data_IF_495824803739
#
_entry.id   IF_495824803739
#
_cell.length_a   1.000
_cell.length_b   1.000
_cell.length_c   1.000
_cell.angle_alpha   90.00
_cell.angle_beta   90.00
_cell.angle_gamma   90.00
#
_symmetry.space_group_name_H-M   'P 1'
#
loop_
_entity.id
_entity.type
_entity.pdbx_description
1 polymer ?
#
# COMPACT_ATOMS: atom_id res chain seq x y z
N UNK A 1 -24.19 -5.15 -6.23
CA UNK A 1 -23.90 -3.82 -6.46
C UNK A 1 -22.81 -3.70 -5.73
N UNK A 2 -21.55 -2.71 -5.91
CA UNK A 2 -20.54 -2.15 -5.08
C UNK A 2 -20.77 -0.73 -5.04
N UNK A 3 -20.28 0.00 -3.46
CA UNK A 3 -20.53 1.51 -3.33
C UNK A 3 -18.68 1.39 -3.43
N UNK A 4 -18.18 2.24 -4.03
CA UNK A 4 -16.54 2.63 -3.77
C UNK A 4 -16.74 4.23 -2.98
N UNK A 5 -15.69 4.77 -2.08
CA UNK A 5 -15.32 5.89 -1.57
C UNK A 5 -14.14 5.72 -1.52
N UNK A 6 -14.20 7.63 -2.01
CA UNK A 6 -12.43 8.16 -2.01
C UNK A 6 -12.80 8.97 -0.82
N UNK A 7 -12.05 8.49 0.14
CA UNK A 7 -11.78 10.27 1.60
C UNK A 7 -10.58 11.10 0.89
N UNK A 8 -10.69 12.14 0.34
CA UNK A 8 -10.14 13.62 0.38
C UNK A 8 -9.74 13.99 1.36
N UNK A 9 -9.12 15.18 1.28
CA UNK A 9 -8.99 15.71 2.58
C UNK A 9 -10.24 17.00 2.42
N UNK A 10 -10.51 17.32 1.32
CA UNK A 10 -11.51 18.77 1.10
C UNK A 10 -12.94 17.90 0.51
N UNK A 11 -12.98 17.05 -0.14
CA UNK A 11 -14.38 15.78 -0.67
C UNK A 11 -13.84 14.91 -0.45
N UNK A 12 -14.82 14.25 -0.35
CA UNK A 12 -15.06 12.87 -0.30
C UNK A 12 -16.65 12.33 -0.76
N UNK A 13 -16.17 11.57 -2.10
CA UNK A 13 -16.36 10.79 -3.48
C UNK A 13 -16.68 9.68 -3.39
N UNK A 14 -18.47 9.49 -3.22
CA UNK A 14 -18.95 7.88 -3.65
C UNK A 14 -19.55 7.57 -4.83
N UNK A 15 -19.44 6.53 -5.25
CA UNK A 15 -19.78 5.89 -6.40
C UNK A 15 -20.83 4.33 -5.70
N UNK A 16 -22.04 4.72 -6.89
CA UNK A 16 -22.32 3.44 -6.56
C UNK A 16 -22.51 2.79 -8.06
N UNK A 17 -22.00 1.43 -7.76
CA UNK A 17 -21.77 0.63 -9.09
C UNK A 17 -22.71 -0.64 -9.28
N UNK A 18 -23.45 -0.96 -10.47
CA UNK A 18 -24.40 -1.78 -10.62
C UNK A 18 -23.49 -3.50 -10.82
N UNK A 19 -24.16 -4.71 -11.21
CA UNK A 19 -23.72 -5.98 -11.52
C UNK A 19 -22.36 -5.82 -12.65
N UNK A 20 -22.85 -4.73 -13.42
CA UNK A 20 -21.88 -5.18 -14.65
C UNK A 20 -21.08 -4.28 -14.45
N UNK A 21 -20.74 -3.12 -14.01
CA UNK A 21 -19.45 -2.54 -13.22
C UNK A 21 -20.11 -0.69 -13.91
N UNK A 22 -21.45 -0.74 -13.96
CA UNK A 22 -21.80 0.81 -14.69
C UNK A 22 -22.34 1.43 -13.30
N UNK A 23 -21.83 2.82 -13.92
CA UNK A 23 -22.11 3.42 -12.51
C UNK A 23 -23.87 4.39 -12.48
N UNK A 24 -23.81 3.99 -11.45
CA UNK A 24 -26.24 4.32 -11.37
C UNK A 24 -25.88 5.68 -10.48
N UNK A 25 -24.81 6.03 -9.61
CA UNK A 25 -25.47 7.41 -9.47
C UNK A 25 -23.71 7.32 -8.80
N UNK A 26 -23.32 8.95 -8.83
CA UNK A 26 -22.17 9.79 -7.76
C UNK A 26 -22.19 10.71 -7.41
N UNK A 27 -21.48 10.73 -6.06
CA UNK A 27 -21.55 11.79 -5.21
C UNK A 27 -20.39 12.85 -4.81
N UNK A 28 -20.37 13.79 -4.44
CA UNK A 28 -19.36 14.05 -3.82
C UNK A 28 -19.80 15.65 -2.92
N UNK A 29 -19.50 14.95 -1.56
CA UNK A 29 -19.35 15.84 -0.52
C UNK A 29 -18.77 16.43 0.23
N UNK A 30 -18.17 17.54 1.09
CA UNK A 30 -17.20 18.11 2.11
C UNK A 30 -16.89 17.14 2.99
N UNK A 31 -15.52 16.49 2.84
CA UNK A 31 -14.66 15.71 4.01
C UNK A 31 -14.89 17.00 5.49
N UNK A 32 -15.24 15.88 6.94
CA UNK A 32 -14.92 16.36 7.90
C UNK A 32 -13.70 16.46 8.76
N UNK A 33 -13.31 17.60 8.63
CA UNK A 33 -12.30 17.52 9.18
C UNK A 33 -11.96 16.67 10.27
N UNK A 34 -10.70 15.72 10.24
CA UNK A 34 -9.97 15.00 11.14
C UNK A 34 -11.20 13.48 11.20
N UNK A 35 -12.30 13.26 10.62
CA UNK A 35 -13.22 12.66 10.75
C UNK A 35 -13.19 11.51 9.58
N UNK A 36 -12.34 10.34 8.90
CA UNK A 36 -12.18 10.19 7.93
C UNK A 36 -14.06 8.93 7.67
N UNK A 37 -14.27 8.49 8.91
CA UNK A 37 -15.53 7.87 8.87
C UNK A 37 -16.32 8.17 9.08
N UNK A 38 -16.76 9.30 9.25
CA UNK A 38 -17.80 10.55 9.45
C UNK A 38 -17.89 11.08 8.06
N UNK A 39 -16.89 11.23 7.33
CA UNK A 39 -16.98 11.61 5.85
C UNK A 39 -17.69 10.45 4.88
N UNK A 40 -16.92 9.72 5.12
CA UNK A 40 -17.46 8.16 4.25
C UNK A 40 -18.99 7.86 4.76
N UNK A 41 -19.44 8.03 5.67
CA UNK A 41 -20.57 7.81 6.34
C UNK A 41 -21.75 8.89 5.61
N UNK A 42 -21.27 10.12 5.59
CA UNK A 42 -21.82 11.17 4.54
C UNK A 42 -21.87 11.07 3.15
N UNK A 43 -20.75 10.59 2.27
CA UNK A 43 -21.12 10.11 1.41
C UNK A 43 -21.64 9.33 0.72
N UNK A 44 -21.73 7.68 1.72
CA UNK A 44 -23.09 7.38 1.01
C UNK A 44 -24.10 6.87 1.95
N UNK A 45 -24.46 8.23 2.88
CA UNK A 45 -25.75 8.99 2.93
C UNK A 45 -26.43 9.43 2.11
N UNK A 46 -25.79 9.97 1.30
CA UNK A 46 -26.31 11.01 -0.02
C UNK A 46 -26.55 10.23 -1.24
N UNK A 47 -26.20 8.64 -1.19
CA UNK A 47 -26.53 7.96 -2.50
C UNK A 47 -27.83 7.19 -2.10
N UNK A 48 -28.20 7.23 -3.47
CA UNK A 48 -30.14 6.78 -3.28
C UNK A 48 -30.09 5.03 -2.25
N UNK A 49 -31.12 5.43 -1.16
CA UNK A 49 -31.38 4.50 -0.46
C UNK A 49 -31.58 3.14 -1.09
N UNK A 50 -32.77 3.30 -2.15
CA UNK A 50 -32.75 1.94 -2.21
C UNK A 50 -32.20 0.67 -3.16
N UNK A 51 -31.07 1.21 -3.86
CA UNK A 51 -30.10 0.76 -4.52
C UNK A 51 -29.38 0.46 -3.84
N UNK A 52 -29.09 0.74 -2.08
CA UNK A 52 -28.12 1.02 -1.53
C UNK A 52 -28.03 -0.26 -0.13
N UNK A 53 -29.46 -0.69 -0.26
CA UNK A 53 -29.76 -1.69 0.23
C UNK A 53 -29.28 -3.85 -0.31
N UNK A 54 -29.41 -3.05 -1.49
CA UNK A 54 -28.54 -4.66 -2.37
C UNK A 54 -26.88 -4.74 -2.63
N UNK A 55 -26.35 -3.44 -1.83
CA UNK A 55 -25.26 -3.33 -2.01
C UNK A 55 -24.10 -4.46 -1.21
N UNK A 56 -23.50 -5.36 -1.69
CA UNK A 56 -22.60 -6.37 -0.97
C UNK A 56 -21.19 -5.70 -0.56
N UNK A 57 -20.92 -4.90 -1.05
CA UNK A 57 -19.65 -4.59 -0.95
C UNK A 57 -19.53 -3.29 -0.91
N UNK A 58 -18.75 -2.96 -0.14
CA UNK A 58 -18.18 -1.06 0.40
C UNK A 58 -16.80 -1.43 -0.09
N UNK A 59 -15.83 -0.65 -1.30
CA UNK A 59 -14.77 -0.44 -0.86
C UNK A 59 -14.17 1.15 -0.90
N UNK A 60 -13.15 1.15 -0.03
CA UNK A 60 -12.51 2.93 0.60
C UNK A 60 -11.60 2.86 0.46
N UNK A 61 -11.17 3.78 -0.01
CA UNK A 61 -9.74 5.09 -0.35
C UNK A 61 -10.05 5.69 1.27
N UNK A 62 -8.45 5.54 1.69
CA UNK A 62 -8.62 5.89 2.83
C UNK A 62 -7.28 6.74 2.63
N UNK A 63 -7.03 7.94 3.36
CA UNK A 63 -5.69 8.83 3.20
C UNK A 63 -5.24 9.12 4.49
N UNK A 64 -5.49 8.41 5.59
CA UNK A 64 -5.15 8.73 7.04
C UNK A 64 -3.58 8.24 7.22
N UNK A 65 -3.43 7.51 6.89
CA UNK A 65 -1.88 6.54 6.91
C UNK A 65 -1.17 7.86 6.43
N UNK A 66 -1.30 7.71 4.97
CA UNK A 66 -0.36 8.88 4.50
C UNK A 66 -0.30 10.11 5.30
N UNK A 67 -1.66 10.74 5.65
CA UNK A 67 -1.71 12.10 6.28
C UNK A 67 -0.64 12.12 7.57
N UNK A 68 -0.96 11.28 8.40
CA UNK A 68 -0.50 10.86 9.75
C UNK A 68 1.19 11.00 9.01
N UNK A 69 1.93 10.25 8.53
CA UNK A 69 3.10 10.07 7.58
C UNK A 69 3.16 11.78 7.59
N UNK A 70 2.50 12.68 6.22
CA UNK A 70 3.31 13.73 6.12
C UNK A 70 3.37 14.67 7.08
N UNK A 71 2.14 15.14 7.92
CA UNK A 71 2.27 15.81 9.28
C UNK A 71 2.86 15.63 10.47
N UNK A 72 3.19 14.14 10.30
CA UNK A 72 4.51 13.58 11.80
C UNK A 72 3.10 13.32 12.85
N UNK A 73 1.60 12.83 12.48
CA UNK A 73 0.63 13.33 13.84
C UNK A 73 0.25 11.81 13.77
N UNK A 74 0.19 10.98 15.15
CA UNK A 74 -0.86 10.43 15.66
C UNK A 74 -0.36 8.81 15.27
N UNK A 75 1.20 8.79 14.90
CA UNK A 75 2.16 7.86 15.15
C UNK A 75 2.73 7.32 16.22
N UNK A 76 3.37 5.95 16.61
CA UNK A 76 3.52 5.13 17.01
C UNK A 76 4.83 5.60 17.62
N UNK A 77 5.40 5.67 19.11
CA UNK A 77 6.28 5.59 19.10
C UNK A 77 7.30 3.84 19.18
N UNK A 78 7.93 3.92 18.48
CA UNK A 78 8.56 2.84 17.69
C UNK A 78 9.48 2.36 18.22
N UNK A 79 10.08 1.19 19.06
CA UNK A 79 11.20 0.43 19.26
C UNK A 79 11.36 -0.17 18.21
N UNK A 80 12.65 0.37 17.47
CA UNK A 80 13.62 -0.38 16.35
C UNK A 80 14.67 -1.25 16.50
N UNK A 81 14.08 -3.14 16.53
CA UNK A 81 14.87 -4.08 16.40
C UNK A 81 15.74 -4.61 15.35
N UNK A 82 16.80 -4.44 14.97
CA UNK A 82 17.44 -5.18 14.27
C UNK A 82 18.60 -6.42 14.26
N UNK A 83 18.28 -7.46 13.48
CA UNK A 83 18.69 -8.99 14.09
C UNK A 83 20.11 -9.42 12.99
N UNK A 84 20.65 -8.73 13.52
CA UNK A 84 22.53 -9.06 12.33
C UNK A 84 23.81 -9.86 12.85
N UNK A 85 24.67 -10.06 12.24
CA UNK A 85 25.75 -10.27 12.34
C UNK A 85 26.58 -8.77 12.34
N UNK A 86 28.34 -8.59 12.08
CA UNK A 86 28.69 -7.15 12.43
C UNK A 86 28.63 -6.61 11.13
N UNK A 87 28.16 -7.28 10.04
CA UNK A 87 27.88 -6.46 8.97
C UNK A 87 27.04 -5.79 8.78
N UNK A 88 25.84 -5.55 9.65
CA UNK A 88 24.37 -5.57 9.88
C UNK A 88 25.03 -3.90 10.91
N UNK A 89 25.67 -3.66 11.71
CA UNK A 89 26.26 -2.16 12.28
C UNK A 89 26.77 -1.52 11.49
N UNK A 90 26.99 -1.34 9.96
CA UNK A 90 27.58 -0.42 8.93
C UNK A 90 26.96 0.41 9.11
N UNK A 91 25.61 0.22 8.96
CA UNK A 91 24.61 1.16 8.89
C UNK A 91 23.60 1.47 9.70
N UNK A 92 23.43 2.84 11.01
CA UNK A 92 22.23 2.53 12.10
C UNK A 92 21.17 2.14 11.14
N UNK A 93 20.09 1.98 12.43
CA UNK A 93 18.46 1.85 11.96
C UNK A 93 17.90 2.77 11.45
N UNK A 94 16.84 3.44 10.91
CA UNK A 94 16.48 4.72 10.27
C UNK A 94 17.12 5.31 9.35
N UNK A 95 18.33 4.82 8.46
CA UNK A 95 18.59 5.53 7.75
C UNK A 95 17.87 6.01 6.18
N UNK A 96 18.65 7.06 6.37
CA UNK A 96 17.20 7.55 5.02
C UNK A 96 16.00 8.07 5.17
N UNK A 97 15.52 8.45 7.14
CA UNK A 97 14.74 8.91 7.58
C UNK A 97 15.12 10.49 7.63
N UNK A 98 13.96 11.65 7.31
CA UNK A 98 14.04 13.01 7.82
C UNK A 98 14.02 13.03 9.10
N UNK A 99 14.65 14.00 9.52
CA UNK A 99 14.91 14.02 11.11
C UNK A 99 13.89 14.13 11.80
N UNK A 100 13.13 15.18 11.58
CA UNK A 100 11.92 15.34 12.15
C UNK A 100 10.61 14.00 12.28
N UNK A 101 10.90 13.03 11.14
CA UNK A 101 9.41 11.95 11.36
C UNK A 101 10.34 10.90 11.68
N UNK A 102 12.15 10.81 11.81
CA UNK A 102 12.50 9.71 12.84
C UNK A 102 12.48 10.43 14.29
N UNK A 103 12.08 11.27 14.75
CA UNK A 103 12.31 12.26 16.21
C UNK A 103 10.80 12.00 16.31
N UNK A 104 9.63 12.53 15.28
CA UNK A 104 8.10 11.49 15.49
C UNK A 104 7.99 9.96 16.36
N UNK A 105 9.03 8.77 15.63
CA UNK A 105 8.56 8.14 15.95
C UNK A 105 9.48 7.13 16.58
N UNK A 106 10.32 7.39 16.69
CA UNK A 106 12.01 6.58 17.39
C UNK A 106 11.75 6.84 18.51
N UNK A 107 11.16 5.27 19.68
CA UNK A 107 11.76 5.32 21.05
C UNK A 107 12.81 5.04 21.84
N UNK A 108 13.40 4.41 20.26
CA UNK A 108 15.07 3.50 21.02
C UNK A 108 15.34 2.83 19.32
N UNK A 109 16.30 2.34 19.52
CA UNK A 109 17.01 1.54 18.39
C UNK A 109 18.14 0.64 18.85
N UNK A 110 18.08 -1.06 18.58
CA UNK A 110 18.83 -1.94 18.92
C UNK A 110 19.48 -2.54 18.02
N UNK A 111 21.23 -2.61 17.80
CA UNK A 111 21.25 -4.29 16.68
C UNK A 111 21.62 -5.08 17.81
N UNK A 112 21.60 -6.28 17.31
CA UNK A 112 21.53 -7.49 18.22
C UNK A 112 22.30 -8.91 17.58
N UNK A 113 23.07 -9.80 17.90
CA UNK A 113 23.60 -10.38 17.30
C UNK A 113 22.47 -11.68 17.10
N UNK A 114 22.58 -12.21 15.69
CA UNK A 114 21.65 -13.11 14.87
C UNK A 114 21.86 -13.21 13.66
N UNK A 115 20.56 -13.34 12.68
CA UNK A 115 20.61 -13.36 11.70
C UNK A 115 20.56 -14.95 10.71
N UNK A 116 19.92 -15.39 9.32
CA UNK A 116 20.35 -16.17 9.01
C UNK A 116 21.28 -16.34 7.48
N UNK A 117 21.01 -17.49 6.76
CA UNK A 117 21.68 -16.97 5.25
C UNK A 117 21.21 -17.59 4.64
N UNK A 118 21.31 -18.21 3.56
CA UNK A 118 21.22 -19.03 2.33
C UNK A 118 21.31 -20.24 2.09
N UNK A 119 22.27 -20.78 3.26
CA UNK A 119 22.41 -22.35 3.33
C UNK A 119 22.10 -22.62 5.07
N UNK A 120 22.23 -23.26 5.29
CA UNK A 120 21.56 -24.14 6.52
C UNK A 120 22.62 -24.21 7.85
N UNK A 121 23.69 -23.46 6.91
CA UNK A 121 24.82 -23.09 8.22
C UNK A 121 25.07 -21.98 8.08
N UNK A 122 24.55 -21.14 7.54
CA UNK A 122 24.55 -19.39 7.44
C UNK A 122 23.95 -18.90 8.40
N UNK A 123 23.95 -18.65 9.33
CA UNK A 123 24.08 -18.15 10.85
C UNK A 123 24.14 -17.79 11.96
N UNK A 124 23.90 -17.03 12.90
CA UNK A 124 24.26 -16.43 14.27
C UNK A 124 23.33 -16.99 15.11
N UNK A 125 23.11 -17.72 16.53
CA UNK A 125 22.05 -17.80 17.13
C UNK A 125 21.93 -15.96 17.90
N UNK A 126 20.33 -16.00 18.21
CA UNK A 126 19.73 -14.80 18.82
C UNK A 126 20.53 -14.52 19.82
N UNK A 127 20.91 -13.38 20.08
CA UNK A 127 21.60 -12.96 21.53
C UNK A 127 19.66 -12.40 22.50
N UNK A 128 19.13 -13.64 22.84
CA UNK A 128 17.85 -13.37 23.48
C UNK A 128 17.91 -12.38 24.51
N UNK A 129 19.24 -12.65 25.16
CA UNK A 129 19.32 -11.22 26.29
C UNK A 129 19.31 -9.78 26.05
N UNK A 130 20.37 -9.85 25.07
CA UNK A 130 20.16 -8.51 24.58
C UNK A 130 18.81 -7.98 23.93
N UNK A 131 17.96 -8.77 23.04
CA UNK A 131 16.63 -8.50 23.29
C UNK A 131 15.61 -8.41 24.30
N UNK A 132 16.01 -9.08 25.47
CA UNK A 132 15.41 -8.55 26.20
C UNK A 132 15.69 -7.41 27.52
N UNK A 133 16.90 -6.71 27.04
CA UNK A 133 17.30 -5.89 27.82
C UNK A 133 16.95 -4.70 27.08
N UNK A 134 16.51 -4.88 25.53
CA UNK A 134 16.25 -3.86 24.81
C UNK A 134 14.94 -4.01 25.11
N UNK A 135 13.75 -4.74 25.15
CA UNK A 135 12.66 -4.26 25.43
C UNK A 135 12.01 -3.85 26.95
N UNK A 136 12.90 -4.22 27.84
CA UNK A 136 12.81 -3.87 29.07
C UNK A 136 12.97 -2.50 29.14
N UNK A 137 13.94 -1.54 28.82
CA UNK A 137 14.56 -0.82 28.40
C UNK A 137 12.95 0.14 27.93
N UNK A 138 12.71 0.33 27.01
CA UNK A 138 11.23 0.70 26.12
C UNK A 138 10.26 0.82 26.69
N UNK A 139 10.07 -0.20 27.90
CA UNK A 139 8.43 -0.76 28.66
C UNK A 139 7.57 0.66 29.02
N UNK A 140 6.88 0.86 28.55
CA UNK A 140 5.84 2.11 28.53
C UNK A 140 6.60 3.47 27.99
N UNK A 141 7.82 3.08 27.04
CA UNK A 141 8.15 4.13 26.16
C UNK A 141 7.59 3.91 24.79
N UNK A 142 7.61 2.76 24.37
CA UNK A 142 7.43 2.00 23.19
C UNK A 142 6.08 1.38 22.47
N UNK A 143 5.37 1.77 21.84
CA UNK A 143 4.19 1.55 21.81
C UNK A 143 3.70 0.46 21.10
N UNK A 144 4.66 0.45 19.83
CA UNK A 144 4.73 -0.61 19.04
C UNK A 144 6.44 -0.97 18.68
N UNK A 145 6.83 -1.68 18.34
CA UNK A 145 8.08 -3.27 17.82
C UNK A 145 8.12 -2.88 16.63
N UNK A 146 8.98 -2.46 15.59
CA UNK A 146 9.69 -3.26 14.75
C UNK A 146 10.98 -3.80 14.49
N UNK A 147 10.78 -5.40 13.74
CA UNK A 147 11.82 -5.93 14.23
C UNK A 147 12.06 -6.61 12.45
N UNK A 148 13.81 -6.47 12.53
CA UNK A 148 14.12 -6.80 11.28
C UNK A 148 15.48 -7.34 11.21
N UNK A 149 15.56 -8.74 10.25
CA UNK A 149 16.60 -9.69 10.54
C UNK A 149 17.13 -9.60 9.11
N UNK A 150 18.61 -9.85 9.05
CA UNK A 150 19.60 -10.41 7.69
C UNK A 150 18.44 -11.75 7.54
N UNK A 151 18.26 -11.37 5.96
CA UNK A 151 17.49 -12.85 5.44
C UNK A 151 15.57 -13.46 6.15
N UNK A 152 15.35 -12.47 6.93
CA UNK A 152 14.17 -12.66 8.02
C UNK A 152 13.01 -13.20 6.20
N UNK A 153 13.19 -12.71 5.10
CA UNK A 153 12.02 -13.06 3.81
C UNK A 153 12.20 -14.42 3.79
N UNK A 154 12.99 -14.99 3.67
CA UNK A 154 13.43 -16.27 3.99
C UNK A 154 13.62 -17.64 4.72
N UNK A 155 13.46 -16.86 6.24
CA UNK A 155 13.49 -17.62 7.38
C UNK A 155 13.32 -16.48 8.52
N UNK A 156 12.13 -16.43 8.81
CA UNK A 156 11.92 -15.13 9.81
C UNK A 156 11.73 -15.80 11.40
N UNK A 157 12.38 -16.82 11.39
CA UNK A 157 11.77 -17.31 12.84
C UNK A 157 13.16 -16.79 14.07
N UNK A 158 14.54 -16.41 13.83
CA UNK A 158 14.51 -15.55 15.19
C UNK A 158 13.61 -14.03 15.19
N UNK A 159 12.81 -13.49 14.03
CA UNK A 159 11.87 -12.26 14.28
C UNK A 159 10.70 -12.86 15.28
N UNK A 160 10.09 -13.91 15.22
CA UNK A 160 9.26 -14.74 16.17
C UNK A 160 9.61 -14.55 17.16
N UNK A 161 10.81 -14.77 17.50
CA UNK A 161 11.03 -15.34 18.69
C UNK A 161 11.81 -14.05 19.45
N UNK A 162 12.54 -12.62 18.92
CA UNK A 162 12.57 -11.90 19.26
C UNK A 162 11.43 -11.35 19.44
N UNK A 163 10.16 -11.01 18.96
CA UNK A 163 8.70 -10.83 18.85
C UNK A 163 8.31 -11.49 20.40
N UNK A 164 8.20 -12.53 20.52
CA UNK A 164 7.73 -13.29 22.04
C UNK A 164 8.23 -12.90 22.90
N UNK A 165 9.73 -12.64 23.00
CA UNK A 165 10.30 -12.05 24.23
C UNK A 165 10.12 -10.17 24.47
N UNK A 166 9.95 -9.60 23.22
CA UNK A 166 9.69 -8.18 23.02
C UNK A 166 7.97 -7.72 24.22
N UNK A 167 7.30 -8.93 23.91
CA UNK A 167 5.93 -8.61 24.84
C UNK A 167 6.09 -9.30 25.94
N UNK A 168 7.00 -10.32 26.27
CA UNK A 168 7.20 -10.50 27.23
C UNK A 168 7.90 -9.35 28.40
N UNK A 169 8.61 -8.63 27.70
CA UNK A 169 9.28 -7.52 28.49
C UNK A 169 8.67 -6.03 28.05
N UNK A 170 7.41 -5.87 27.47
CA UNK A 170 7.68 -4.24 27.19
C UNK A 170 5.83 -4.49 27.15
N UNK A 171 5.44 -5.42 27.29
CA UNK A 171 3.49 -5.91 27.59
C UNK A 171 3.23 -7.28 26.20
N UNK A 172 2.22 -8.13 26.76
CA UNK A 172 1.68 -8.66 26.32
C UNK A 172 0.47 -8.49 24.62
N UNK A 173 0.23 -7.41 25.10
CA UNK A 173 -0.57 -6.65 23.66
C UNK A 173 0.15 -5.73 22.74
N UNK A 174 1.96 -5.83 23.12
CA UNK A 174 2.52 -5.04 22.62
C UNK A 174 2.87 -4.97 21.08
N UNK A 175 2.02 -4.45 19.99
CA UNK A 175 2.13 -4.52 18.59
C UNK A 175 3.86 -4.54 18.17
N UNK A 176 3.65 -5.82 17.97
CA UNK A 176 5.34 -6.11 17.35
C UNK A 176 5.14 -6.54 15.44
N UNK A 177 6.27 -5.74 14.79
CA UNK A 177 5.68 -6.03 13.24
C UNK A 177 7.35 -6.52 12.89
N UNK A 178 7.31 -7.75 11.94
CA UNK A 178 8.22 -8.65 11.40
C UNK A 178 8.68 -7.90 10.06
N UNK A 179 10.01 -7.74 9.41
CA UNK A 179 10.36 -7.57 8.49
C UNK A 179 10.06 -8.32 7.68
N UNK A 180 9.70 -9.50 7.69
CA UNK A 180 9.82 -11.11 7.26
C UNK A 180 8.39 -11.51 6.48
N UNK A 181 6.92 -10.55 7.00
CA UNK A 181 5.80 -10.54 6.64
C UNK A 181 5.75 -8.95 5.33
N UNK A 182 6.81 -8.32 5.06
CA UNK A 182 6.52 -7.01 4.42
C UNK A 182 7.62 -8.17 3.10
N UNK A 183 7.67 -9.04 3.04
CA UNK A 183 7.82 -9.37 1.65
C UNK A 183 9.09 -9.12 1.02
N UNK A 184 9.82 -8.08 0.91
CA UNK A 184 10.83 -7.48 -0.01
C UNK A 184 11.73 -7.38 0.64
N UNK A 185 13.29 -7.52 -0.88
CA UNK A 185 14.19 -7.90 -1.08
C UNK A 185 15.32 -6.13 0.00
N UNK A 186 15.99 -6.37 0.19
CA UNK A 186 16.71 -5.47 0.90
C UNK A 186 16.76 -5.24 2.22
N UNK A 187 17.54 -5.10 3.15
CA UNK A 187 17.27 -5.32 4.72
C UNK A 187 17.02 -3.37 4.52
N UNK A 188 17.96 -2.15 4.58
CA UNK A 188 17.39 -1.06 5.22
C UNK A 188 15.79 -0.59 4.67
N UNK A 189 15.91 -0.59 3.09
CA UNK A 189 14.40 -0.50 2.68
C UNK A 189 13.16 -0.90 2.98
N UNK A 190 13.35 -2.42 3.81
CA UNK A 190 12.65 -3.67 4.37
C UNK A 190 12.63 -3.03 5.89
N UNK A 191 13.36 -2.68 6.32
CA UNK A 191 13.10 -1.80 7.82
C UNK A 191 12.61 -0.82 7.92
N UNK A 192 13.07 0.21 7.12
CA UNK A 192 12.08 1.46 6.93
C UNK A 192 10.71 1.44 6.62
N UNK A 193 10.02 -0.11 5.89
CA UNK A 193 8.67 0.01 5.89
C UNK A 193 8.27 -0.58 6.74
N UNK A 194 9.02 -1.66 7.51
CA UNK A 194 8.33 -2.20 8.71
C UNK A 194 7.95 -1.22 10.33
N UNK A 195 9.14 0.08 9.86
CA UNK A 195 9.04 0.84 11.28
C UNK A 195 7.64 1.64 10.82
N UNK A 196 7.34 1.94 9.26
CA UNK A 196 6.48 3.17 9.20
C UNK A 196 5.23 2.19 9.31
N UNK A 197 5.08 0.64 9.16
CA UNK A 197 3.98 -0.51 9.48
C UNK A 197 3.77 -0.07 11.20
N UNK A 198 4.71 -0.52 12.12
CA UNK A 198 4.75 -0.41 13.73
C UNK A 198 4.32 1.26 14.11
N UNK A 199 4.54 2.16 13.44
CA UNK A 199 4.18 3.41 13.85
C UNK A 199 3.14 3.84 13.42
N UNK A 200 2.56 3.35 12.29
CA UNK A 200 0.85 3.65 11.76
C UNK A 200 -0.03 2.29 12.55
N UNK A 201 0.50 1.32 13.00
CA UNK A 201 -0.46 -0.29 13.22
C UNK A 201 -1.89 0.86 14.38
N UNK A 202 -1.46 0.85 15.29
CA UNK A 202 -2.41 1.96 16.41
C UNK A 202 -3.54 2.49 15.63
N UNK A 203 -2.83 3.72 14.81
CA UNK A 203 -3.90 4.82 14.01
C UNK A 203 -5.35 3.91 12.78
N UNK A 204 -4.03 2.85 12.62
CA UNK A 204 -5.18 2.11 11.62
C UNK A 204 -6.02 1.24 11.83
N UNK A 205 -5.36 0.55 13.67
CA UNK A 205 -6.49 -0.47 13.78
C UNK A 205 -7.89 0.52 14.16
N UNK A 206 -7.67 1.40 15.13
CA UNK A 206 -8.60 2.53 15.22
C UNK A 206 -9.61 3.02 14.16
N UNK A 207 -8.83 2.99 12.82
CA UNK A 207 -9.77 3.57 11.93
C UNK A 207 -10.60 2.43 11.23
N UNK A 208 -10.18 1.00 11.26
CA UNK A 208 -10.77 -0.44 10.96
C UNK A 208 -11.91 -0.55 11.96
N UNK A 209 -11.36 -0.06 13.28
CA UNK A 209 -12.67 -0.36 14.29
C UNK A 209 -13.90 0.79 13.98
N UNK A 210 -13.43 2.03 14.28
CA UNK A 210 -14.71 2.91 13.40
C UNK A 210 -15.29 2.42 12.09
N UNK A 211 -15.02 2.14 11.29
CA UNK A 211 -14.91 1.91 10.14
C UNK A 211 -16.10 0.69 10.06
N UNK A 212 -15.59 -0.68 11.06
CA UNK A 212 -16.93 -1.14 11.09
C UNK A 212 -17.91 -1.62 11.99
N UNK A 213 -17.61 -0.15 13.07
CA UNK A 213 -19.04 0.45 13.92
C UNK A 213 -19.96 1.19 13.57
N UNK A 214 -19.52 1.95 12.24
CA UNK A 214 -20.50 2.76 11.14
C UNK A 214 -20.92 1.59 10.19
N UNK A 215 -21.06 0.45 10.22
CA UNK A 215 -21.44 -0.34 8.91
C UNK A 215 -23.23 -0.26 9.49
N UNK A 216 -23.45 -0.56 10.19
CA UNK A 216 -24.92 -1.03 10.45
C UNK A 216 -25.43 0.27 10.20
N UNK A 217 -25.27 0.94 9.89
CA UNK A 217 -25.71 2.31 9.79
C UNK A 217 -25.74 3.19 8.12
N UNK A 218 -24.96 2.40 7.57
CA UNK A 218 -24.92 2.46 5.97
C UNK A 218 -25.80 2.10 5.40
N UNK A 219 -26.59 1.51 6.02
CA UNK A 219 -28.16 0.72 5.46
C UNK A 219 -27.72 -0.26 4.09
N UNK A 220 -26.18 -1.23 4.20
CA UNK A 220 -25.86 -1.76 3.00
C UNK A 220 -26.47 -2.86 3.12
N UNK A 221 -26.19 -4.19 2.11
CA UNK A 221 -26.84 -5.64 2.79
C UNK A 221 -26.12 -6.22 4.10
N UNK A 222 -27.16 -7.19 4.57
CA UNK A 222 -26.17 -7.88 5.50
C UNK A 222 -25.36 -8.57 5.21
N UNK A 223 -24.42 -8.57 5.87
CA UNK A 223 -22.91 -9.11 4.96
C UNK A 223 -22.24 -8.56 4.57
N UNK A 224 -22.57 -7.63 4.02
CA UNK A 224 -21.93 -6.57 3.49
C UNK A 224 -20.39 -6.52 3.35
N UNK A 225 -18.87 -6.77 2.47
CA UNK A 225 -17.52 -6.88 2.74
C UNK A 225 -17.55 -5.77 2.51
N UNK A 226 -16.23 -5.03 3.41
CA UNK A 226 -15.90 -3.78 3.78
C UNK A 226 -14.31 -4.26 3.42
N UNK A 227 -13.63 -3.25 2.14
CA UNK A 227 -12.26 -3.30 1.35
C UNK A 227 -11.64 -2.33 1.63
N UNK A 228 -10.30 -1.64 2.21
CA UNK A 228 -9.67 -0.95 1.79
C UNK A 228 -8.39 -1.11 0.89
N UNK A 229 -8.30 0.23 -0.20
CA UNK A 229 -7.39 0.49 -1.45
C UNK A 229 -5.99 0.27 -0.92
N UNK A 230 -5.58 -1.09 -1.92
CA UNK A 230 -4.20 -0.59 -1.29
C UNK A 230 -2.97 0.26 -2.96
N UNK A 231 -2.41 0.98 -2.42
CA UNK A 231 -1.00 1.15 -3.06
C UNK A 231 -0.81 0.66 -4.76
N UNK A 232 -0.57 -0.34 -4.85
CA UNK A 232 -0.97 -0.71 -6.20
C UNK A 232 -2.43 -1.18 -7.30
N UNK A 233 -3.27 -0.25 -6.64
CA UNK A 233 -4.81 -0.07 -7.04
C UNK A 233 -5.80 -1.45 -6.88
N UNK A 234 -4.88 -2.34 -6.19
CA UNK A 234 -6.12 -3.26 -5.49
C UNK A 234 -6.88 -3.48 -4.03
N UNK A 235 -7.30 -4.15 -3.50
CA UNK A 235 -8.05 -3.83 -2.12
C UNK A 235 -7.51 -5.30 -1.31
N UNK A 236 -8.16 -4.93 -0.41
CA UNK A 236 -7.60 -5.88 1.13
C UNK A 236 -9.09 -5.99 2.47
N UNK A 237 -8.64 -6.54 2.89
CA UNK A 237 -9.70 -6.87 4.05
C UNK A 237 -9.36 -5.97 5.36
N UNK A 238 -10.09 -5.39 6.38
CA UNK A 238 -9.62 -4.38 7.38
C UNK A 238 -8.57 -5.22 8.22
N UNK A 239 -8.81 -6.71 7.92
CA UNK A 239 -8.05 -7.84 9.08
C UNK A 239 -6.51 -7.49 8.41
N UNK A 240 -6.51 -7.70 7.00
CA UNK A 240 -5.49 -7.55 6.34
C UNK A 240 -4.47 -6.33 6.51
N UNK A 241 -5.30 -5.17 6.49
CA UNK A 241 -5.28 -3.65 6.72
C UNK A 241 -4.26 -3.98 7.97
N UNK A 242 -4.83 -3.99 8.98
CA UNK A 242 -4.17 -4.31 10.41
C UNK A 242 -2.95 -4.31 10.44
N UNK A 243 -2.49 -5.85 9.98
CA UNK A 243 -1.35 -6.74 9.86
C UNK A 243 -0.44 -5.64 9.01
N UNK A 244 -0.91 -5.13 8.11
CA UNK A 244 0.04 -4.58 6.92
C UNK A 244 0.09 -2.87 6.83
N UNK A 245 -0.42 -2.41 7.72
CA UNK A 245 -0.98 -0.66 7.62
C UNK A 245 -0.15 0.11 6.52
N UNK A 246 1.02 0.04 6.17
CA UNK A 246 1.61 0.30 5.07
C UNK A 246 1.52 0.04 3.75
N UNK A 247 0.71 -0.78 3.72
CA UNK A 247 0.18 -1.44 2.09
C UNK A 247 -1.19 0.27 1.59
N UNK A 248 -1.57 0.41 3.07
CA UNK A 248 -2.60 1.80 2.59
C UNK A 248 -2.14 3.21 2.11
N UNK A 249 -0.02 2.53 1.94
CA UNK A 249 0.11 4.23 1.58
C UNK A 249 0.42 4.44 0.33
N UNK A 250 -0.19 5.51 -0.57
CA UNK A 250 0.24 5.30 -1.42
C UNK A 250 -1.66 5.43 -2.61
N UNK A 251 -2.51 4.50 -1.47
CA UNK A 251 -3.58 4.19 -2.21
C UNK A 251 -4.21 4.84 -2.72
N UNK A 252 -4.61 6.55 -2.24
CA UNK A 252 -5.42 7.18 -2.97
C UNK A 252 -5.08 8.06 -4.27
N UNK A 253 -3.38 7.90 -4.90
CA UNK A 253 -2.84 8.32 -5.89
C UNK A 253 -3.31 6.98 -6.57
N UNK A 254 -2.97 5.92 -6.59
CA UNK A 254 -3.37 4.19 -6.69
C UNK A 254 -4.38 4.22 -7.47
N UNK A 255 -6.05 4.77 -6.44
CA UNK A 255 -7.20 4.34 -7.19
C UNK A 255 -7.69 4.81 -8.05
N UNK A 256 -6.98 6.65 -8.23
CA UNK A 256 -7.57 7.87 -8.95
C UNK A 256 -7.25 7.36 -10.81
N UNK A 257 -5.70 6.84 -10.10
CA UNK A 257 -4.92 6.18 -12.10
C UNK A 257 -5.72 5.11 -12.56
N UNK A 258 -5.68 4.17 -11.06
CA UNK A 258 -6.84 3.21 -11.82
C UNK A 258 -8.53 3.52 -12.25
N UNK A 259 -8.73 4.36 -11.92
CA UNK A 259 -10.26 4.57 -11.90
C UNK A 259 -10.09 5.92 -13.08
N UNK A 260 -9.07 6.18 -13.55
CA UNK A 260 -9.14 6.93 -14.75
C UNK A 260 -9.12 6.39 -15.85
N UNK A 261 -7.79 5.08 -15.82
CA UNK A 261 -8.06 3.85 -16.65
C UNK A 261 -9.43 3.28 -17.06
N UNK A 262 -10.01 2.65 -15.89
CA UNK A 262 -11.69 2.28 -16.68
C UNK A 262 -12.16 3.38 -16.40
N UNK A 263 -12.39 3.70 -16.51
CA UNK A 263 -13.46 5.00 -17.30
C UNK A 263 -13.29 5.59 -18.40
N UNK A 264 -11.61 6.13 -18.72
CA UNK A 264 -11.44 6.43 -19.96
C UNK A 264 -11.41 4.95 -21.04
N UNK A 265 -11.40 3.60 -20.05
CA UNK A 265 -11.13 2.49 -21.34
C UNK A 265 -9.82 2.16 -21.79
N UNK A 266 -8.74 3.20 -21.56
CA UNK A 266 -7.69 3.17 -21.65
C UNK A 266 -6.64 2.64 -20.98
N UNK A 267 -5.85 1.76 -21.27
CA UNK A 267 -5.12 0.30 -20.60
C UNK A 267 -3.52 1.31 -20.03
N UNK A 268 -3.11 2.04 -21.26
CA UNK A 268 -1.62 2.74 -21.38
C UNK A 268 -2.08 4.13 -20.96
N UNK A 269 -1.80 4.96 -20.52
CA UNK A 269 -1.76 6.52 -20.61
C UNK A 269 -1.10 7.02 -19.47
N UNK A 270 -0.60 8.41 -19.71
CA UNK A 270 -0.41 8.97 -18.66
C UNK A 270 -1.59 9.97 -17.62
N UNK A 271 -1.73 9.59 -16.40
CA UNK A 271 -2.77 10.36 -15.87
C UNK A 271 -2.70 11.68 -14.92
N UNK A 272 -3.64 12.42 -14.80
CA UNK A 272 -3.09 13.95 -14.12
C UNK A 272 -4.34 13.75 -13.30
N UNK A 273 -4.32 13.69 -12.32
CA UNK A 273 -5.69 14.07 -11.26
C UNK A 273 -5.17 15.80 -10.50
N UNK A 274 -6.71 16.31 -11.09
CA UNK A 274 -6.58 17.68 -10.79
C UNK A 274 -6.62 18.01 -9.68
N UNK A 275 -6.36 18.16 -8.95
CA UNK A 275 -7.15 18.96 -7.22
C UNK A 275 -7.22 19.96 -7.50
N UNK A 276 -7.68 20.95 -6.27
CA UNK A 276 -7.79 22.43 -6.09
C UNK A 276 -6.50 23.20 -6.33
N UNK A 277 -5.68 22.26 -5.54
CA UNK A 277 -4.10 23.22 -5.68
C UNK A 277 -3.11 22.78 -6.31
N UNK A 278 -3.45 21.33 -6.11
CA UNK A 278 -2.33 20.48 -6.36
C UNK A 278 -2.32 19.12 -7.76
N UNK A 279 -1.96 19.18 -8.52
CA UNK A 279 -2.07 17.96 -10.10
C UNK A 279 -1.02 17.26 -9.60
N UNK A 280 -1.33 15.64 -9.49
CA UNK A 280 -0.96 14.48 -9.31
C UNK A 280 -0.39 14.08 -10.95
N UNK A 281 0.32 13.44 -11.54
CA UNK A 281 0.85 13.13 -12.86
C UNK A 281 1.39 12.07 -12.11
N UNK A 282 0.91 10.56 -12.92
CA UNK A 282 1.86 9.36 -12.98
C UNK A 282 1.58 8.52 -14.21
N UNK A 283 1.85 7.39 -14.66
CA UNK A 283 1.32 6.62 -15.16
C UNK A 283 0.17 5.55 -14.92
N UNK A 284 -0.28 5.03 -15.97
CA UNK A 284 -1.28 3.37 -15.84
C UNK A 284 -0.68 2.72 -17.20
N UNK A 285 -0.16 1.66 -16.78
CA UNK A 285 0.29 0.97 -17.93
C UNK A 285 -1.02 -0.60 -17.71
N UNK A 286 -0.63 -0.79 -18.33
CA UNK A 286 -1.54 -2.33 -18.46
C UNK A 286 -2.82 -2.75 -18.05
N UNK A 287 -3.19 -1.22 -17.47
CA UNK A 287 -4.51 -0.69 -16.18
C UNK A 287 -4.24 -0.92 -14.56
N UNK A 288 -3.15 -0.59 -14.70
CA UNK A 288 -2.66 -0.65 -13.05
C UNK A 288 -1.37 0.24 -12.98
N UNK A 289 -1.57 1.05 -11.76
CA UNK A 289 -0.72 2.19 -11.31
C UNK A 289 0.89 1.82 -12.28
N UNK A 290 1.90 2.35 -12.75
CA UNK A 290 2.93 2.41 -12.90
C UNK A 290 3.64 2.61 -11.28
N UNK A 291 4.16 1.76 -10.68
CA UNK A 291 4.84 1.42 -9.64
C UNK A 291 6.53 2.30 -9.97
N UNK A 292 6.55 2.65 -9.25
CA UNK A 292 8.28 3.61 -8.78
C UNK A 292 9.33 2.20 -8.61
N UNK A 293 10.53 2.99 -9.30
CA UNK A 293 11.73 1.70 -9.48
C UNK A 293 12.04 2.19 -8.27
N UNK A 294 13.11 1.27 -8.28
CA UNK A 294 13.96 0.54 -6.88
C UNK A 294 14.23 2.24 -5.97
N UNK A 295 13.98 2.46 -4.70
CA UNK A 295 14.21 3.43 -4.11
C UNK A 295 12.90 4.67 -4.07
N UNK A 296 11.51 3.86 -4.44
CA UNK A 296 10.20 4.66 -3.50
C UNK A 296 10.27 5.19 -2.15
N UNK A 297 10.00 6.22 -2.12
CA UNK A 297 9.85 6.83 -0.93
C UNK A 297 8.27 7.67 -0.36
N UNK A 298 8.23 7.64 0.74
CA UNK A 298 7.15 8.01 1.61
C UNK A 298 7.45 8.91 2.60
N UNK A 299 6.85 10.05 2.43
CA UNK A 299 6.92 11.29 3.55
C UNK A 299 8.62 11.89 3.39
N UNK A 300 9.35 11.34 2.84
CA UNK A 300 10.95 10.94 2.59
C UNK A 300 11.78 9.67 2.62
N UNK A 301 10.96 8.95 3.53
CA UNK A 301 11.83 7.59 3.97
C UNK A 301 11.55 6.91 2.58
N UNK A 302 13.09 6.42 2.02
CA UNK A 302 13.16 5.23 1.01
C UNK A 302 12.89 4.02 1.86
N UNK A 303 11.68 3.50 0.86
CA UNK A 303 11.24 2.33 1.34
C UNK A 303 11.05 0.88 0.41
N UNK A 304 10.56 -0.08 0.65
CA UNK A 304 10.57 -1.27 -0.07
C UNK A 304 9.24 -1.67 -1.05
N UNK A 305 8.12 -0.68 -0.61
CA UNK A 305 6.74 -0.62 -1.00
C UNK A 305 7.05 -0.12 -2.13
N UNK A 306 6.45 -0.66 -3.31
CA UNK A 306 6.02 -0.55 -4.82
C UNK A 306 5.12 0.34 -5.11
N UNK A 307 5.21 1.52 -4.48
CA UNK A 307 4.13 2.97 -4.82
C UNK A 307 3.86 3.26 -5.96
N UNK A 308 2.48 4.39 -6.52
CA UNK A 308 2.70 4.45 -7.49
C UNK A 308 3.76 5.94 -7.29
N UNK A 309 4.22 6.11 -9.18
CA UNK A 309 5.71 6.83 -9.39
C UNK A 309 4.63 8.36 -9.71
N UNK A 310 4.66 9.49 -9.04
CA UNK A 310 4.47 10.43 -9.04
C UNK A 310 5.60 11.60 -8.97
N UNK A 311 4.46 12.53 -10.15
CA UNK A 311 5.03 14.00 -10.29
C UNK A 311 3.72 14.35 -9.47
N UNK A 312 4.72 15.55 -8.54
CA UNK A 312 3.36 16.74 -7.97
C UNK A 312 3.51 18.40 -8.60
N UNK A 313 2.65 19.23 -9.04
CA UNK A 313 3.00 20.18 -9.41
C UNK A 313 1.58 20.92 -8.76
N UNK A 314 1.49 22.27 -8.78
CA UNK A 314 1.10 23.16 -8.64
C UNK A 314 -0.12 23.41 -9.54
N UNK A 315 -1.32 22.54 -9.51
CA UNK A 315 -2.62 22.85 -9.95
C UNK A 315 -3.19 23.67 -11.47
N UNK A 316 -3.06 25.18 -11.11
CA UNK A 316 -2.64 26.28 -11.39
C UNK A 316 -1.73 26.75 -12.55
N UNK A 317 -0.27 26.14 -12.23
CA UNK A 317 1.12 26.19 -13.43
C UNK A 317 0.77 25.24 -14.24
N UNK A 318 0.31 25.54 -15.32
CA UNK A 318 0.06 24.91 -16.50
C UNK A 318 1.26 24.83 -17.31
N UNK A 319 2.22 25.21 -17.31
CA UNK A 319 3.66 25.10 -17.79
C UNK A 319 4.48 23.59 -17.22
N UNK A 320 3.92 23.56 -15.68
CA UNK A 320 4.79 22.79 -14.95
C UNK A 320 3.55 21.21 -14.75
N UNK A 321 2.55 21.73 -15.40
CA UNK A 321 1.79 20.44 -15.53
C UNK A 321 2.01 19.90 -16.99
N UNK A 322 2.54 20.36 -18.02
CA UNK A 322 2.92 20.21 -19.12
C UNK A 322 4.17 19.26 -19.24
N UNK A 323 5.23 20.11 -18.69
CA UNK A 323 6.79 19.28 -17.48
C UNK A 323 6.44 18.39 -17.50
N UNK A 324 5.48 17.52 -16.39
CA UNK A 324 5.65 16.63 -15.47
C UNK A 324 4.96 15.91 -15.99
N UNK A 325 3.72 15.78 -17.04
CA UNK A 325 3.24 14.74 -18.34
C UNK A 325 4.12 14.25 -19.30
N UNK A 326 4.84 15.40 -19.80
CA UNK A 326 5.79 15.10 -20.49
C UNK A 326 7.08 14.13 -20.40
N UNK A 327 7.64 14.41 -19.00
CA UNK A 327 8.78 13.44 -18.02
C UNK A 327 7.91 12.07 -18.24
N UNK A 328 6.74 12.33 -17.77
CA UNK A 328 5.88 10.67 -17.42
C UNK A 328 5.28 9.94 -19.30
N UNK A 329 5.67 10.62 -19.59
CA UNK A 329 5.92 9.87 -21.48
C UNK A 329 6.65 8.76 -21.16
N UNK A 330 6.20 7.46 -21.33
CA UNK A 330 7.41 6.06 -21.20
C UNK A 330 7.25 5.62 -22.93
N UNK A 331 6.28 6.17 -23.55
CA UNK A 331 6.34 6.04 -25.28
C UNK A 331 6.90 6.57 -26.22
N UNK A 332 7.80 6.19 -27.00
CA UNK A 332 8.29 6.72 -28.29
C UNK A 332 7.14 7.49 -29.19
N UNK A 333 5.73 6.89 -29.21
CA UNK A 333 4.39 7.76 -29.36
C UNK A 333 3.74 8.97 -28.78
N UNK A 334 4.32 8.91 -27.43
CA UNK A 334 3.51 9.39 -26.66
C UNK A 334 2.22 8.48 -26.62
N UNK A 335 1.88 8.57 -24.64
CA UNK A 335 0.57 8.27 -24.75
C UNK A 335 -0.36 9.20 -24.52
N UNK A 336 -1.82 8.55 -24.82
CA UNK A 336 -2.80 9.76 -24.14
C UNK A 336 -3.01 9.86 -22.66
N UNK A 337 -3.57 11.41 -22.55
CA UNK A 337 -2.96 11.88 -20.95
C UNK A 337 -5.01 12.24 -20.59
N UNK A 338 -4.77 11.20 -19.90
CA UNK A 338 -6.35 10.88 -19.01
C UNK A 338 -6.33 11.85 -17.76
N UNK A 339 -7.35 13.13 -18.02
CA UNK A 339 -7.26 14.21 -16.81
C UNK A 339 -8.73 13.94 -16.01
N UNK A 340 -8.39 13.80 -14.70
CA UNK A 340 -9.53 13.32 -13.54
C UNK A 340 -8.97 14.18 -13.04
N UNK A 341 -10.08 14.01 -11.50
CA UNK A 341 -10.14 14.84 -10.73
C UNK A 341 -10.99 16.22 -10.36
N UNK A 342 -11.33 16.72 -9.37
CA UNK A 342 -12.54 18.47 -9.31
C UNK A 342 -11.93 19.34 -10.19
N UNK A 343 -10.80 19.53 -10.74
CA UNK A 343 -10.43 20.87 -11.33
C UNK A 343 -10.04 20.04 -12.34
N UNK A 344 -10.18 19.53 -12.95
CA UNK A 344 -9.78 18.85 -14.53
C UNK A 344 -10.68 19.63 -15.73
N UNK A 345 -11.16 20.15 -15.66
CA UNK A 345 -12.18 20.94 -16.47
C UNK A 345 -11.68 22.35 -16.30
N UNK A 346 -10.76 22.98 -15.63
CA UNK A 346 -9.87 24.04 -15.75
C UNK A 346 -9.07 24.14 -16.40
N UNK A 347 -8.50 22.61 -16.94
CA UNK A 347 -7.28 22.92 -17.53
C UNK A 347 -7.95 23.32 -19.61
N UNK A 348 -7.41 23.62 -19.90
CA UNK A 348 -7.53 23.59 -20.94
C UNK A 348 -6.54 22.85 -22.10
N UNK A 349 -7.33 22.08 -23.23
CA UNK A 349 -6.10 21.35 -24.46
C UNK A 349 -4.84 21.90 -24.68
N UNK A 350 -5.04 23.40 -24.99
CA UNK A 350 -4.07 24.16 -25.11
C UNK A 350 -2.96 23.90 -23.92
N UNK A 351 -3.13 23.64 -23.02
CA UNK A 351 -2.06 23.36 -21.49
C UNK A 351 -1.13 21.96 -21.69
N UNK A 352 -1.96 21.12 -22.57
CA UNK A 352 -1.03 20.11 -22.95
C UNK A 352 -0.87 20.09 -24.91
N UNK A 353 0.13 20.46 -25.03
CA UNK A 353 0.42 20.56 -26.36
C UNK A 353 1.02 19.57 -27.36
N UNK A 354 0.17 18.90 -27.85
CA UNK A 354 0.75 17.61 -28.89
C UNK A 354 0.27 16.43 -27.85
N UNK A 355 -0.24 16.50 -26.75
CA UNK A 355 -0.77 15.08 -26.28
C UNK A 355 -2.53 14.99 -26.69
N UNK A 356 -2.46 13.65 -26.82
CA UNK A 356 -4.59 13.33 -27.28
C UNK A 356 -4.59 13.30 -25.73
N UNK A 357 -5.78 14.16 -25.13
CA UNK A 357 -6.60 14.40 -23.92
C UNK A 357 -7.86 13.95 -24.39
N UNK A 358 -7.77 12.65 -23.06
CA UNK A 358 -9.32 12.36 -22.68
C UNK A 358 -9.68 12.63 -21.64
N UNK A 359 -11.03 13.05 -21.58
CA UNK A 359 -12.02 12.95 -20.17
C UNK A 359 -12.99 12.55 -20.10
N UNK A 360 -12.80 11.53 -19.17
CA UNK A 360 -14.41 10.55 -19.48
C UNK A 360 -14.84 10.67 -18.48
N UNK A 361 -16.13 10.39 -18.79
CA UNK A 361 -17.53 10.81 -18.30
C UNK A 361 -17.21 10.44 -16.62
N UNK A 362 -17.75 11.05 -15.63
CA UNK A 362 -17.24 10.88 -13.91
C UNK A 362 -15.77 11.11 -13.81
N UNK A 363 -14.89 11.07 -14.48
CA UNK A 363 -13.53 11.90 -14.23
C UNK A 363 -13.36 12.05 -12.88
N UNK A 364 -14.49 13.65 -12.64
CA UNK A 364 -14.35 14.28 -10.95
C UNK A 364 -14.38 13.56 -9.85
N UNK A 365 -14.40 11.88 -9.83
CA UNK A 365 -14.89 11.47 -8.94
C UNK A 365 -14.07 9.68 -9.22
N UNK A 366 -12.75 9.94 -10.22
CA UNK A 366 -12.05 8.81 -10.43
C UNK A 366 -11.47 7.76 -9.45
N UNK A 367 -11.13 8.50 -8.03
CA UNK A 367 -10.96 7.55 -7.16
C UNK A 367 -11.91 6.98 -6.26
N UNK A 368 -13.59 7.00 -6.12
CA UNK A 368 -13.97 6.53 -5.32
C UNK A 368 -14.40 5.26 -6.87
N UNK A 369 -14.25 5.26 -8.21
CA UNK A 369 -14.90 4.67 -9.34
C UNK A 369 -13.43 3.73 -8.93
N UNK A 370 -12.24 3.82 -8.76
CA UNK A 370 -11.02 2.82 -8.74
C UNK A 370 -11.53 2.13 -7.90
N UNK A 371 -11.96 2.56 -6.47
CA UNK A 371 -12.19 1.73 -5.47
C UNK A 371 -12.87 0.47 -5.54
N UNK A 372 -14.06 1.45 -6.29
CA UNK A 372 -15.31 0.12 -6.50
C UNK A 372 -14.93 -0.98 -7.42
N UNK A 373 -14.09 -0.70 -8.25
CA UNK A 373 -14.17 -1.60 -9.44
C UNK A 373 -12.80 -2.15 -9.43
N UNK A 374 -11.62 -2.28 -8.43
CA UNK A 374 -10.42 -2.81 -7.92
C UNK A 374 -10.93 -4.64 -7.60
N UNK A 375 -10.06 -5.22 -8.05
CA UNK A 375 -10.03 -6.97 -7.40
C UNK A 375 -9.28 -6.70 -6.29
N UNK A 376 -9.53 -7.61 -5.34
CA UNK A 376 -8.66 -8.06 -3.96
C UNK A 376 -7.37 -8.42 -4.98
N UNK A 377 -6.25 -7.84 -4.36
CA UNK A 377 -4.55 -8.27 -4.52
C UNK A 377 -3.98 -9.21 -3.43
N UNK A 378 -2.60 -9.53 -3.64
CA UNK A 378 -1.45 -10.10 -3.17
C UNK A 378 -0.10 -10.16 -4.29
N UNK A 379 0.73 -10.27 -3.43
CA UNK A 379 2.03 -10.00 -3.95
C UNK A 379 3.15 -11.15 -3.10
N UNK A 380 4.13 -11.76 -3.99
CA UNK A 380 5.14 -11.91 -3.63
C UNK A 380 6.60 -12.30 -4.18
N UNK A 381 7.52 -11.82 -3.37
CA UNK A 381 8.39 -12.40 -4.42
C UNK A 381 9.70 -13.23 -3.48
N UNK A 382 10.48 -13.23 -4.20
CA UNK A 382 11.59 -14.80 -3.89
C UNK A 382 12.72 -14.69 -4.15
N UNK A 383 14.40 -14.46 -3.41
CA UNK A 383 15.83 -15.18 -4.22
C UNK A 383 15.84 -15.96 -4.07
N UNK A 384 16.01 -17.11 -5.33
CA UNK A 384 16.41 -18.04 -5.39
C UNK A 384 17.53 -18.79 -6.39
N UNK A 385 18.36 -19.41 -6.07
CA UNK A 385 19.28 -19.91 -6.33
C UNK A 385 19.32 -21.74 -6.89
N UNK A 386 19.04 -21.76 -8.44
CA UNK A 386 19.03 -22.50 -9.05
C UNK A 386 20.00 -23.93 -8.91
N UNK A 387 19.76 -24.42 -8.31
CA UNK A 387 21.05 -25.62 -7.73
C UNK A 387 21.14 -26.76 -8.65
N UNK A 388 21.51 -27.62 -8.69
CA UNK A 388 21.48 -29.24 -9.27
C UNK A 388 20.21 -30.01 -8.67
N UNK A 389 19.23 -30.23 -9.43
CA UNK A 389 18.34 -30.95 -8.63
C UNK A 389 16.72 -29.98 -8.17
N UNK A 390 16.66 -28.84 -8.17
CA UNK A 390 15.68 -28.16 -8.38
C UNK A 390 14.98 -27.65 -9.09
N UNK A 391 14.07 -27.96 -10.16
CA UNK A 391 13.37 -27.28 -11.03
C UNK A 391 13.05 -26.21 -11.43
N UNK A 392 13.39 -25.17 -11.70
CA UNK A 392 13.13 -23.70 -11.81
C UNK A 392 11.55 -23.29 -11.97
N UNK A 393 10.71 -24.38 -12.61
CA UNK A 393 9.06 -24.47 -12.58
C UNK A 393 8.35 -24.68 -11.41
N UNK A 394 9.02 -25.44 -10.67
CA UNK A 394 8.90 -25.92 -9.31
C UNK A 394 8.60 -24.55 -8.24
N UNK A 395 9.52 -23.70 -8.43
CA UNK A 395 9.93 -22.73 -7.50
C UNK A 395 9.20 -21.40 -7.97
N UNK A 396 8.85 -21.81 -9.43
CA UNK A 396 8.29 -20.26 -9.56
C UNK A 396 6.44 -20.56 -9.39
N UNK A 397 6.29 -21.92 -9.02
CA UNK A 397 4.54 -22.47 -8.39
C UNK A 397 4.54 -22.40 -7.48
N UNK A 398 5.92 -22.34 -6.45
CA UNK A 398 6.10 -22.16 -5.09
C UNK A 398 5.73 -20.09 -4.69
N UNK A 399 6.12 -19.63 -5.87
CA UNK A 399 5.87 -17.89 -5.91
C UNK A 399 4.65 -18.24 -6.08
N UNK A 400 3.93 -18.37 -6.90
CA UNK A 400 2.87 -18.15 -7.17
C UNK A 400 1.84 -18.72 -6.69
N UNK A 401 1.95 -19.70 -5.50
CA UNK A 401 1.23 -20.33 -4.71
C UNK A 401 0.97 -19.32 -3.70
N UNK A 402 1.93 -18.55 -3.10
CA UNK A 402 2.59 -17.66 -2.13
C UNK A 402 1.69 -16.56 -2.91
N UNK A 403 1.63 -15.75 -3.62
CA UNK A 403 1.29 -14.57 -4.14
C UNK A 403 -0.72 -14.92 -4.20
N UNK A 404 -1.10 -16.11 -4.56
CA UNK A 404 -2.79 -16.75 -4.21
C UNK A 404 -2.84 -16.25 -2.89
N UNK A 405 -1.80 -17.07 -2.04
CA UNK A 405 -2.84 -17.50 -0.63
C UNK A 405 -2.38 -15.86 -0.24
N UNK A 406 -1.61 -14.90 -0.68
CA UNK A 406 -1.06 -13.61 0.25
C UNK A 406 -2.59 -12.84 -0.10
N UNK A 407 -3.14 -13.02 -1.65
CA UNK A 407 -4.49 -12.34 -1.89
C UNK A 407 -5.93 -13.16 -1.50
N UNK A 408 -5.90 -14.43 -1.04
CA UNK A 408 -6.53 -14.63 -0.24
C UNK A 408 -6.97 -14.41 1.12
N UNK A 409 -5.65 -14.25 1.58
CA UNK A 409 -5.70 -13.87 3.20
C UNK A 409 -6.04 -12.14 2.89
N UNK A 410 -5.83 -10.90 1.83
CA UNK A 410 -6.09 -9.87 1.82
C UNK A 410 -7.55 -10.00 1.39
N UNK A 411 -8.49 -11.30 1.33
CA UNK A 411 -9.81 -11.10 0.99
C UNK A 411 -10.39 -11.88 -0.12
N UNK A 412 -9.71 -12.43 -1.09
CA UNK A 412 -10.05 -12.69 -2.10
C UNK A 412 -10.96 -14.26 -2.69
N UNK A 413 -11.81 -14.40 -3.31
CA UNK A 413 -12.46 -15.58 -3.16
C UNK A 413 -11.13 -16.78 -3.95
N UNK A 414 -10.88 -17.66 -3.08
CA UNK A 414 -9.72 -18.42 -3.46
C UNK A 414 -10.21 -19.28 -4.76
N UNK A 415 -11.63 -19.76 -5.01
CA UNK A 415 -11.97 -20.30 -6.28
C UNK A 415 -11.63 -19.20 -7.55
N UNK A 416 -11.28 -17.96 -7.40
CA UNK A 416 -11.36 -17.26 -8.33
C UNK A 416 -10.19 -16.09 -8.49
N UNK A 417 -9.32 -16.19 -7.40
CA UNK A 417 -8.05 -16.15 -7.71
C UNK A 417 -6.90 -16.36 -9.33
N UNK A 418 -6.35 -15.36 -9.83
CA UNK A 418 -5.59 -15.83 -11.31
C UNK A 418 -4.28 -15.04 -10.47
N UNK A 419 -3.23 -16.03 -11.39
CA UNK A 419 -1.64 -14.99 -10.51
C UNK A 419 -0.74 -14.32 -11.81
N UNK A 420 0.03 -14.04 -11.98
CA UNK A 420 0.96 -13.58 -13.04
C UNK A 420 2.27 -13.69 -12.21
N UNK A 421 2.93 -14.32 -12.95
CA UNK A 421 4.55 -14.25 -12.62
C UNK A 421 4.89 -12.96 -13.44
N UNK A 422 5.81 -12.20 -12.90
CA UNK A 422 6.80 -11.33 -13.43
C UNK A 422 7.78 -11.94 -14.32
N UNK A 423 8.68 -11.09 -14.86
CA UNK A 423 9.77 -11.84 -15.65
C UNK A 423 10.71 -12.02 -14.59
N UNK A 424 11.53 -13.05 -14.83
CA UNK A 424 12.66 -13.29 -14.03
C UNK A 424 13.77 -12.05 -13.99
N UNK A 425 14.15 -11.67 -12.48
CA UNK A 425 15.54 -10.58 -12.47
C UNK A 425 16.74 -11.58 -12.21
N UNK A 426 17.59 -11.10 -13.34
CA UNK A 426 18.90 -11.67 -12.22
C UNK A 426 19.26 -10.82 -11.17
N UNK A 427 19.97 -11.31 -10.15
CA UNK A 427 20.11 -10.56 -8.56
C UNK A 427 21.80 -10.30 -8.87
N UNK A 428 22.35 -8.68 -9.34
CA UNK A 428 23.25 -8.30 -9.36
C UNK A 428 24.27 -9.08 -8.26
N UNK A 429 25.57 -9.49 -8.19
CA UNK A 429 26.50 -9.97 -7.34
C UNK A 429 26.12 -11.07 -6.72
N UNK A 430 25.41 -11.72 -7.49
CA UNK A 430 24.77 -12.97 -6.97
C UNK A 430 24.79 -14.02 -8.42
N UNK A 431 25.84 -14.66 -8.55
CA UNK A 431 25.48 -15.54 -9.80
C UNK A 431 24.56 -16.69 -9.56
N UNK A 432 23.93 -17.12 -10.67
CA UNK A 432 23.05 -17.88 -10.35
C UNK A 432 21.78 -17.95 -9.74
N UNK A 433 21.66 -16.98 -9.38
CA UNK A 433 20.41 -16.52 -8.41
C UNK A 433 19.73 -15.60 -9.56
N UNK A 434 18.21 -15.43 -9.17
CA UNK A 434 17.21 -15.10 -10.14
C UNK A 434 16.08 -14.51 -8.80
N UNK A 435 15.80 -13.85 -9.02
CA UNK A 435 14.01 -12.70 -8.32
C UNK A 435 13.17 -13.16 -9.16
N UNK A 436 12.23 -14.20 -8.30
CA UNK A 436 11.10 -14.30 -8.95
C UNK A 436 9.88 -13.69 -8.34
N UNK A 437 8.97 -13.36 -8.83
CA UNK A 437 8.01 -12.41 -8.71
C UNK A 437 6.40 -12.91 -9.16
N UNK A 438 5.47 -12.75 -8.29
CA UNK A 438 4.17 -13.10 -8.75
C UNK A 438 3.13 -12.19 -8.31
N UNK A 439 2.39 -11.76 -8.59
CA UNK A 439 0.69 -10.75 -8.24
C UNK A 439 -0.04 -12.38 -8.42
N UNK A 440 -1.05 -12.13 -7.51
CA UNK A 440 -2.47 -12.57 -7.69
C UNK A 440 -3.54 -11.42 -7.29
N UNK A 441 -4.66 -11.90 -8.40
CA UNK A 441 -5.87 -11.12 -8.15
C UNK A 441 -7.23 -11.75 -8.22
N UNK A 442 -8.15 -11.35 -7.47
CA UNK A 442 -9.39 -12.20 -7.27
C UNK A 442 -10.73 -11.09 -6.83
N UNK A 443 -11.79 -11.66 -7.80
CA UNK A 443 -13.28 -10.78 -6.90
C UNK A 443 -12.78 -10.76 -5.15
N UNK A 444 -13.40 -10.47 -4.50
CA UNK A 444 -13.75 -10.58 -2.75
C UNK A 444 -14.70 -12.06 -2.96
N UNK A 445 -13.78 -12.61 -1.41
CA UNK A 445 -14.86 -13.43 -1.26
C UNK A 445 -16.41 -12.85 -0.74
N UNK A 446 -17.25 -13.59 -1.57
CA UNK A 446 -18.61 -13.12 -0.71
C UNK A 446 -18.92 -13.72 0.57
N UNK A 447 -19.42 -12.59 1.42
CA UNK A 447 -19.35 -13.19 2.66
C UNK A 447 -20.76 -14.19 2.80
#
# INVERSE_FOLDING_TARGET
>A
MIIGVDVGPTNTDAVLLDGDGRALSAVKVPSLAGDAVGSLVAAVAALPREPRARVTQLAVGLRVAARAVAERTGLAQVGVLRIGGEAADAVRPLFGWPAELRDAVCAGTANVAGGGGLGPYDGAPLDRDAVARFGAGLAGRAEAFAVSAVFAPADGTQEREAAEILRAEAGADVPVVLSGEIGALGLLRRENATVLDAALCLLVARVADELTAALPRLGLAPGAAVLVTRHDGTLMSLDHLRRQPGLSLGSGPACTIRGAGLLSGVRDAVVADIGERRARVGTLTAGYPQEAGPGGRIGGVPVSLRVPELLTVDAAAHRDLAEAVDRMQTAAGGLPVVLVGGGAEAVPDRALPGCEVVRPEHGGVAGAFGAAASPVGGHHERIVRVGPGRRLDAVRDEVRDLARAWAVRAGADPRRVRTLLEPDLTVPYLPGALLLRARAFGPPLPL
#
